data_IF_038778397832
#
_entry.id   IF_038778397832
#
_cell.length_a   1.000
_cell.length_b   1.000
_cell.length_c   1.000
_cell.angle_alpha   90.00
_cell.angle_beta   90.00
_cell.angle_gamma   90.00
#
_symmetry.space_group_name_H-M   'P 1'
#
loop_
_entity.id
_entity.type
_entity.pdbx_description
1 polymer ?
#
# COMPACT_ATOMS: atom_id res chain seq x y z
N UNK A 1 21.58 -15.57 6.54
CA UNK A 1 20.96 -14.70 7.44
C UNK A 1 20.49 -13.55 6.18
N UNK A 2 18.94 -13.80 6.66
CA UNK A 2 18.00 -12.52 5.42
C UNK A 2 18.25 -11.22 5.98
N UNK A 3 18.74 -10.33 4.92
CA UNK A 3 18.47 -8.62 5.12
C UNK A 3 16.49 -8.48 5.33
N UNK A 4 16.49 -7.58 6.06
CA UNK A 4 14.69 -7.09 5.97
C UNK A 4 14.69 -6.32 4.63
N UNK A 5 13.56 -6.90 3.68
CA UNK A 5 13.10 -5.76 2.93
C UNK A 5 13.23 -4.33 2.65
N UNK A 6 13.78 -3.79 1.86
CA UNK A 6 13.72 -2.61 1.65
C UNK A 6 12.56 -1.91 1.63
N UNK A 7 12.11 -1.34 2.36
CA UNK A 7 10.65 0.00 1.91
C UNK A 7 10.59 0.40 0.93
N UNK A 8 9.79 0.92 0.61
CA UNK A 8 9.29 1.50 -0.49
C UNK A 8 10.59 2.32 -0.86
N UNK A 9 10.29 3.79 -0.47
CA UNK A 9 11.42 4.81 -0.22
C UNK A 9 13.07 4.24 -0.83
N UNK A 10 13.10 3.81 -0.18
CA UNK A 10 14.87 3.35 0.18
C UNK A 10 15.02 2.49 -1.31
N UNK A 11 13.96 1.54 -1.39
CA UNK A 11 13.96 0.58 -2.78
C UNK A 11 13.90 1.61 -4.21
N UNK A 12 13.20 2.52 -4.16
CA UNK A 12 13.08 3.45 -5.04
C UNK A 12 14.62 4.25 -5.55
N UNK A 13 14.89 4.92 -4.20
CA UNK A 13 16.23 5.34 -4.17
C UNK A 13 17.60 4.40 -4.81
N UNK A 14 17.14 3.12 -4.49
CA UNK A 14 18.52 1.61 -4.50
C UNK A 14 18.24 1.44 -6.58
N UNK A 15 17.03 1.72 -7.17
CA UNK A 15 16.65 1.43 -8.21
C UNK A 15 16.92 3.08 -9.28
N UNK A 16 16.73 4.36 -8.52
CA UNK A 16 17.14 5.77 -9.26
C UNK A 16 17.84 6.50 -9.02
N UNK A 17 18.81 6.21 -8.01
CA UNK A 17 19.69 7.09 -7.10
C UNK A 17 19.65 8.53 -7.65
N UNK A 18 19.48 8.99 -9.32
CA UNK A 18 19.66 9.95 -9.80
C UNK A 18 18.53 10.87 -9.45
N UNK A 19 17.74 10.43 -9.38
CA UNK A 19 16.64 10.88 -9.31
C UNK A 19 16.10 12.28 -8.61
N UNK A 20 15.29 13.20 -9.16
CA UNK A 20 15.49 14.34 -7.99
C UNK A 20 14.41 13.96 -6.49
N UNK A 21 14.23 14.44 -5.44
CA UNK A 21 13.48 14.40 -4.17
C UNK A 21 11.66 14.38 -4.83
N UNK A 22 11.56 15.36 -5.72
CA UNK A 22 9.98 15.65 -6.09
C UNK A 22 9.47 14.12 -6.60
N UNK A 23 10.41 13.27 -7.13
CA UNK A 23 10.08 11.91 -7.88
C UNK A 23 8.97 11.02 -6.63
N UNK A 24 9.68 11.13 -5.54
CA UNK A 24 8.93 10.42 -3.95
C UNK A 24 8.22 11.48 -3.93
N UNK A 25 7.84 12.36 -3.43
CA UNK A 25 6.73 13.29 -3.16
C UNK A 25 5.89 12.87 -4.35
N UNK A 26 5.71 12.80 -5.78
CA UNK A 26 4.69 12.61 -6.30
C UNK A 26 4.50 10.78 -6.39
N UNK A 27 5.08 9.95 -5.65
CA UNK A 27 4.33 8.73 -5.61
C UNK A 27 4.00 8.55 -4.36
N UNK A 28 4.41 9.34 -3.29
CA UNK A 28 3.61 9.24 -1.68
C UNK A 28 2.43 10.18 -2.43
N UNK A 29 1.98 10.89 -3.20
CA UNK A 29 0.74 11.28 -3.35
C UNK A 29 0.10 10.45 -4.23
N UNK A 30 0.43 9.94 -5.01
CA UNK A 30 -0.44 8.83 -6.02
C UNK A 30 -0.99 7.73 -4.67
N UNK A 31 -0.15 7.17 -3.86
CA UNK A 31 -0.54 6.34 -3.21
C UNK A 31 -1.96 6.97 -1.70
N UNK A 32 -1.97 8.48 -1.84
CA UNK A 32 -2.85 8.77 -1.40
C UNK A 32 -4.24 8.96 -1.92
N UNK A 33 -3.93 9.21 -3.65
CA UNK A 33 -4.77 9.57 -4.37
C UNK A 33 -5.78 8.63 -4.83
N UNK A 34 -7.00 8.44 -4.56
CA UNK A 34 -7.79 7.68 -4.77
C UNK A 34 -8.43 6.75 -5.66
N UNK A 35 -7.93 7.21 -7.00
CA UNK A 35 -8.66 7.04 -8.47
C UNK A 35 -7.05 6.41 -8.88
N UNK A 36 -6.03 6.55 -7.75
CA UNK A 36 -4.44 5.60 -8.48
C UNK A 36 -5.13 4.52 -7.74
N UNK A 37 -4.82 3.04 -9.00
CA UNK A 37 -4.62 1.88 -8.59
C UNK A 37 -3.37 0.79 -8.63
N UNK A 38 -2.55 1.79 -9.19
CA UNK A 38 -1.07 0.51 -9.80
C UNK A 38 -0.42 1.99 -10.25
N UNK A 39 0.73 1.42 -10.44
CA UNK A 39 1.63 2.56 -11.24
C UNK A 39 1.43 2.65 -12.54
N UNK A 40 0.64 2.29 -13.22
CA UNK A 40 0.04 2.58 -14.76
C UNK A 40 -0.69 3.56 -14.67
N UNK A 41 -1.37 4.07 -13.45
CA UNK A 41 -1.98 5.09 -13.15
C UNK A 41 -1.44 6.54 -12.51
N UNK A 42 -0.23 6.17 -12.65
CA UNK A 42 0.88 7.61 -12.26
C UNK A 42 1.72 8.08 -13.47
N UNK A 43 0.77 8.43 -14.17
CA UNK A 43 0.97 9.33 -15.36
C UNK A 43 2.28 10.69 -15.28
N UNK A 44 2.28 11.05 -14.26
CA UNK A 44 3.16 11.60 -13.63
C UNK A 44 4.66 11.69 -13.94
N UNK A 45 4.98 10.15 -14.01
CA UNK A 45 6.35 9.11 -14.26
C UNK A 45 5.95 8.64 -15.59
N UNK A 46 7.33 9.02 -15.89
CA UNK A 46 7.63 7.88 -17.44
C UNK A 46 7.26 6.83 -17.61
N UNK A 47 7.00 6.34 -19.04
CA UNK A 47 6.54 5.16 -19.09
C UNK A 47 7.65 4.18 -18.72
N UNK A 48 8.58 4.25 -19.08
CA UNK A 48 10.15 3.11 -18.65
C UNK A 48 10.18 3.34 -17.11
N UNK A 49 10.06 4.77 -16.32
CA UNK A 49 10.10 4.16 -14.93
C UNK A 49 8.99 3.31 -14.25
N UNK A 50 7.32 4.04 -14.90
CA UNK A 50 6.37 2.81 -14.22
C UNK A 50 6.81 1.46 -14.69
N UNK A 51 7.08 1.09 -15.81
CA UNK A 51 7.43 -0.07 -16.26
C UNK A 51 8.79 -0.86 -15.27
N UNK A 52 9.68 -0.25 -15.07
CA UNK A 52 10.29 -1.22 -13.70
C UNK A 52 9.90 -1.27 -13.09
N UNK A 53 9.21 0.31 -11.97
CA UNK A 53 8.47 -0.26 -10.60
C UNK A 53 7.50 -1.44 -10.60
N UNK A 54 6.69 -1.84 -11.54
CA UNK A 54 5.58 -2.63 -11.91
C UNK A 54 6.40 -3.96 -11.83
N UNK A 55 7.80 -4.38 -12.19
CA UNK A 55 8.20 -5.31 -11.75
C UNK A 55 9.36 -5.79 -10.73
N UNK A 56 9.63 -3.98 -10.17
CA UNK A 56 10.72 -4.51 -8.87
C UNK A 56 9.98 -4.02 -7.64
N UNK A 57 8.84 -2.84 -7.64
CA UNK A 57 8.42 -2.62 -6.40
C UNK A 57 6.96 -2.63 -6.81
N UNK A 58 6.27 -3.56 -5.83
CA UNK A 58 4.73 -4.05 -6.27
C UNK A 58 3.92 -2.68 -5.57
N UNK A 59 2.87 -2.47 -6.74
CA UNK A 59 1.85 -1.11 -5.79
C UNK A 59 1.53 -1.78 -4.39
N UNK A 60 1.01 -2.69 -3.81
CA UNK A 60 0.60 -3.08 -2.64
C UNK A 60 1.29 -3.91 -1.86
N UNK A 61 1.91 -3.62 -0.77
CA UNK A 61 2.95 -4.77 0.41
C UNK A 61 2.16 -5.79 0.71
N UNK A 62 0.68 -6.41 0.36
CA UNK A 62 -0.39 -6.72 1.38
C UNK A 62 -0.98 -7.17 0.29
N UNK A 63 -1.83 -8.02 0.64
CA UNK A 63 -2.88 -9.01 -0.30
C UNK A 63 -3.94 -9.47 0.52
N UNK A 64 -5.45 -8.73 0.61
CA UNK A 64 -6.61 -8.97 1.02
C UNK A 64 -6.77 -10.60 1.01
N UNK A 65 -6.86 -11.49 1.68
CA UNK A 65 -7.02 -12.67 1.76
C UNK A 65 -8.91 -12.84 2.07
N UNK A 66 -9.16 -12.31 3.28
CA UNK A 66 -10.52 -12.62 3.08
C UNK A 66 -11.66 -11.45 4.10
N UNK A 67 -12.49 -10.46 3.78
CA UNK A 67 -13.56 -9.86 4.32
C UNK A 67 -14.27 -10.32 4.71
N UNK A 68 -14.40 -10.13 6.09
CA UNK A 68 -15.72 -10.29 6.96
C UNK A 68 -16.60 -8.90 7.05
N UNK A 69 -17.85 -8.38 7.10
CA UNK A 69 -18.73 -7.51 7.15
C UNK A 69 -19.90 -7.46 8.17
N UNK A 70 -20.30 -6.81 9.28
CA UNK A 70 -21.32 -6.68 9.96
C UNK A 70 -22.72 -6.08 9.07
N UNK A 71 -23.71 -6.97 9.44
CA UNK A 71 -25.23 -6.40 8.75
C UNK A 71 -25.35 -5.61 8.69
N UNK A 72 -25.15 -4.60 10.12
CA UNK A 72 -25.41 -3.77 9.63
C UNK A 72 -24.21 -2.30 9.19
N UNK A 73 -23.49 -2.74 8.36
CA UNK A 73 -22.58 -2.15 7.34
C UNK A 73 -21.54 -1.34 8.23
N UNK A 74 -21.47 -1.33 9.13
CA UNK A 74 -21.00 -0.47 10.17
C UNK A 74 -19.46 -1.08 10.03
N UNK A 75 -18.91 -2.44 10.75
CA UNK A 75 -17.58 -3.17 10.62
C UNK A 75 -17.29 -3.67 10.06
N UNK A 76 -16.31 -3.87 9.19
CA UNK A 76 -15.47 -4.72 7.97
C UNK A 76 -13.94 -4.67 8.55
N UNK A 77 -13.91 -6.32 8.51
CA UNK A 77 -12.85 -6.74 9.29
C UNK A 77 -11.92 -7.51 7.64
N UNK A 78 -11.00 -7.18 7.51
CA UNK A 78 -9.98 -7.97 5.89
C UNK A 78 -8.82 -8.80 6.82
N UNK A 79 -8.59 -10.01 6.43
CA UNK A 79 -7.35 -10.57 6.73
C UNK A 79 -6.53 -10.13 5.40
N UNK A 80 -5.30 -10.00 5.89
CA UNK A 80 -4.31 -9.86 4.80
C UNK A 80 -3.04 -10.30 4.67
N UNK A 81 -2.78 -10.79 3.32
CA UNK A 81 -1.37 -11.29 3.63
C UNK A 81 -0.35 -10.19 3.17
N UNK A 82 0.84 -10.14 4.26
CA UNK A 82 1.95 -9.73 3.34
C UNK A 82 3.01 -10.79 2.80
N UNK A 83 4.19 -9.83 1.96
CA UNK A 83 5.03 -10.22 1.52
C UNK A 83 5.70 -11.25 1.95
N UNK A 84 5.64 -11.83 3.58
CA UNK A 84 6.91 -12.76 4.17
C UNK A 84 5.73 -13.88 4.51
N UNK A 85 4.58 -13.97 4.02
CA UNK A 85 3.23 -15.04 4.40
C UNK A 85 3.02 -15.33 5.59
N UNK A 86 2.84 -13.74 6.05
CA UNK A 86 2.30 -13.71 7.75
C UNK A 86 1.17 -12.67 7.37
N UNK A 87 -0.15 -13.36 8.12
CA UNK A 87 -1.32 -12.84 8.46
C UNK A 87 -1.62 -11.20 9.12
N UNK A 88 -1.96 -10.73 8.98
CA UNK A 88 -2.34 -9.32 9.23
C UNK A 88 -4.13 -9.03 9.65
N UNK A 89 -4.35 -8.36 10.36
CA UNK A 89 -5.79 -8.03 10.47
C UNK A 89 -5.81 -6.52 10.22
N UNK A 90 -6.85 -5.99 9.67
CA UNK A 90 -7.49 -4.51 9.84
C UNK A 90 -8.58 -4.36 9.39
N UNK A 91 -9.63 -3.56 10.82
CA UNK A 91 -10.64 -3.33 11.49
C UNK A 91 -11.07 -1.61 10.89
N UNK A 92 -12.23 -1.84 10.05
CA UNK A 92 -12.91 -0.58 9.86
C UNK A 92 -13.85 -0.33 10.88
N UNK A 93 -14.35 0.55 11.71
CA UNK A 93 -15.48 0.76 11.55
C UNK A 93 -15.88 2.42 11.98
N UNK A 94 -17.26 2.06 11.97
CA UNK A 94 -17.64 3.39 12.05
C UNK A 94 -18.64 3.78 13.18
N UNK A 95 -18.37 5.01 13.67
CA UNK A 95 -18.88 5.00 15.25
C UNK A 95 -20.33 5.75 14.82
N UNK A 96 -21.61 6.28 15.75
CA UNK A 96 -22.69 6.97 16.25
C UNK A 96 -22.26 8.33 15.79
N UNK A 97 -21.49 8.73 15.39
CA UNK A 97 -21.58 10.03 14.54
C UNK A 97 -21.03 10.30 13.38
N UNK A 98 -21.02 9.01 12.57
CA UNK A 98 -20.65 8.71 11.13
C UNK A 98 -19.28 8.96 10.87
N UNK A 99 -18.26 8.76 11.32
CA UNK A 99 -16.94 8.90 11.87
C UNK A 99 -16.05 7.45 12.02
N UNK A 100 -15.55 7.33 10.85
CA UNK A 100 -14.49 6.07 9.95
C UNK A 100 -12.92 5.70 11.39
N UNK A 101 -13.08 4.94 11.78
CA UNK A 101 -12.00 4.37 12.38
C UNK A 101 -11.03 3.28 11.94
N UNK A 102 -10.07 2.88 11.63
CA UNK A 102 -9.19 1.96 10.65
C UNK A 102 -8.35 1.37 12.07
N UNK A 103 -8.59 0.16 11.97
CA UNK A 103 -7.12 -0.26 13.33
C UNK A 103 -6.66 -1.36 12.34
N UNK A 104 -5.17 -1.23 12.54
CA UNK A 104 -4.35 -2.16 11.95
C UNK A 104 -3.67 -2.85 12.93
N UNK A 105 -3.77 -4.35 12.69
CA UNK A 105 -2.78 -5.24 13.86
C UNK A 105 -1.03 -4.91 13.33
N UNK A 106 -0.78 -4.74 14.20
CA UNK A 106 1.05 -4.46 14.14
C UNK A 106 1.85 -5.24 14.81
N UNK A 107 1.04 -6.60 14.86
CA UNK A 107 1.91 -7.30 15.68
C UNK A 107 1.23 -8.79 14.91
N UNK A 108 2.13 -9.70 14.38
CA UNK A 108 1.69 -11.24 13.64
C UNK A 108 1.87 -12.23 14.42
#
# INVERSE_FOLDING_TARGET
MTEAPLNRHDHFVKLFPKEPAFRLKQIEKAYFTESMKGWEDVTTLGKEMREVLIKEIPWMSCTPVTTLSSKAGDTHKVVLSGNDEQYFESVLMRNNRDQWTICVSSQI
#
